data_IF_469831631824
#
_entry.id   IF_469831631824
#
_cell.length_a   1.000
_cell.length_b   1.000
_cell.length_c   1.000
_cell.angle_alpha   90.00
_cell.angle_beta   90.00
_cell.angle_gamma   90.00
#
_symmetry.space_group_name_H-M   'P 1'
#
loop_
_entity.id
_entity.type
_entity.pdbx_description
1 polymer ?
#
# COMPACT_ATOMS: atom_id res chain seq x y z
N UNK A 1 -8.24 -19.42 31.61
CA UNK A 1 -7.79 -18.44 32.81
C UNK A 1 -6.50 -19.39 33.72
N UNK A 2 -5.75 -18.54 34.03
CA UNK A 2 -4.75 -19.03 35.30
C UNK A 2 -5.14 -18.37 36.33
N UNK A 3 -5.37 -19.73 37.16
CA UNK A 3 -6.54 -18.95 38.59
C UNK A 3 -5.62 -17.81 39.04
N UNK A 4 -5.86 -17.21 39.64
CA UNK A 4 -5.09 -15.93 40.44
C UNK A 4 -4.23 -14.65 40.01
N UNK A 5 -4.41 -15.09 38.53
CA UNK A 5 -3.98 -13.61 37.64
C UNK A 5 -4.77 -12.55 37.49
N UNK A 6 -4.61 -11.32 37.68
CA UNK A 6 -5.65 -9.96 37.13
C UNK A 6 -5.85 -10.34 36.27
N UNK A 7 -7.33 -10.13 35.84
CA UNK A 7 -8.32 -10.16 34.59
C UNK A 7 -7.80 -8.59 33.97
N UNK A 8 -7.25 -8.90 32.86
CA UNK A 8 -7.06 -7.56 31.68
C UNK A 8 -8.53 -7.36 30.98
N UNK A 9 -9.51 -6.74 31.82
CA UNK A 9 -10.74 -6.54 31.31
C UNK A 9 -10.76 -5.59 29.94
N UNK A 10 -9.80 -4.41 29.61
CA UNK A 10 -9.78 -3.50 28.70
C UNK A 10 -8.61 -3.33 27.94
N UNK A 11 -8.35 -3.51 27.19
CA UNK A 11 -7.15 -2.99 26.37
C UNK A 11 -7.70 -1.46 25.21
N UNK A 12 -7.33 -0.73 26.05
CA UNK A 12 -7.02 0.68 25.90
C UNK A 12 -5.74 1.16 24.79
N UNK A 13 -5.93 1.32 23.41
CA UNK A 13 -5.08 1.41 22.48
C UNK A 13 -5.28 3.26 21.96
N UNK A 14 -4.84 4.35 22.98
CA UNK A 14 -4.60 5.65 22.21
C UNK A 14 -3.64 5.84 21.51
N UNK A 15 -4.22 5.70 20.21
CA UNK A 15 -3.25 5.81 19.25
C UNK A 15 -3.17 7.28 19.00
N UNK A 16 -1.65 7.96 19.61
CA UNK A 16 -1.17 9.42 19.19
C UNK A 16 -0.77 9.56 17.74
N UNK A 17 -1.03 9.86 16.78
CA UNK A 17 0.05 9.69 15.24
C UNK A 17 0.02 11.63 14.97
N UNK A 18 0.95 12.33 15.17
CA UNK A 18 1.17 13.33 14.65
C UNK A 18 1.35 13.26 12.91
N UNK A 19 1.01 13.63 11.87
CA UNK A 19 1.02 13.13 10.40
C UNK A 19 1.50 14.53 9.63
N UNK A 20 3.04 14.69 9.22
CA UNK A 20 2.84 15.32 8.15
C UNK A 20 2.83 15.25 6.58
N UNK A 21 1.98 15.74 5.77
CA UNK A 21 2.53 15.75 4.19
C UNK A 21 3.14 16.66 4.18
N UNK A 22 4.10 16.64 2.79
CA UNK A 22 4.14 17.98 1.91
C UNK A 22 4.23 17.27 0.53
N UNK A 23 3.35 17.96 -0.26
CA UNK A 23 3.43 17.51 -1.92
C UNK A 23 3.69 18.68 -2.34
N UNK A 24 4.51 18.71 -4.06
CA UNK A 24 4.93 19.46 -5.32
C UNK A 24 5.13 18.78 -6.06
N UNK A 25 3.81 19.08 -7.09
CA UNK A 25 4.02 19.06 -7.89
C UNK A 25 3.87 20.32 -9.34
N UNK A 26 4.85 19.97 -10.38
CA UNK A 26 5.19 21.30 -11.37
C UNK A 26 4.40 20.29 -12.60
N UNK A 27 3.35 20.92 -13.48
CA UNK A 27 3.03 20.37 -14.79
C UNK A 27 3.70 21.59 -16.12
N UNK A 28 4.17 21.34 -16.83
CA UNK A 28 4.40 21.92 -17.92
C UNK A 28 3.28 20.89 -19.33
N UNK A 29 2.41 21.77 -19.78
CA UNK A 29 1.31 21.63 -20.72
C UNK A 29 1.59 22.38 -22.21
N UNK A 30 1.82 21.88 -23.29
CA UNK A 30 1.68 22.28 -24.41
C UNK A 30 0.18 23.21 -24.73
N UNK A 31 0.27 24.23 -24.90
CA UNK A 31 -0.89 24.87 -24.93
C UNK A 31 -1.77 24.99 -26.61
N UNK A 32 -0.71 24.21 -27.40
CA UNK A 32 -0.73 24.23 -28.81
C UNK A 32 0.32 22.81 -29.47
N UNK A 33 -0.21 21.89 -30.30
CA UNK A 33 0.72 21.17 -30.70
C UNK A 33 2.12 21.06 -31.45
N UNK A 34 3.26 20.75 -30.86
CA UNK A 34 4.02 20.79 -31.29
C UNK A 34 4.57 20.25 -32.81
N UNK A 35 4.91 20.69 -33.90
CA UNK A 35 5.19 20.65 -35.26
C UNK A 35 3.39 20.56 -35.48
N UNK A 36 2.55 21.20 -34.83
CA UNK A 36 0.90 21.17 -35.16
C UNK A 36 0.44 19.50 -35.06
N UNK A 37 1.24 18.67 -34.67
CA UNK A 37 0.61 17.20 -34.64
C UNK A 37 1.09 16.60 -32.94
N UNK A 38 1.99 16.96 -32.20
CA UNK A 38 2.29 16.68 -30.76
C UNK A 38 1.76 17.27 -29.84
N UNK A 39 1.15 16.61 -29.04
CA UNK A 39 0.47 17.47 -27.48
C UNK A 39 1.10 16.85 -26.37
N UNK A 40 1.69 18.00 -25.66
CA UNK A 40 2.83 16.99 -24.39
C UNK A 40 2.37 17.65 -22.99
N UNK A 41 3.24 16.71 -22.05
CA UNK A 41 3.01 17.19 -20.51
C UNK A 41 4.00 16.26 -20.42
N UNK A 42 5.07 17.43 -19.22
CA UNK A 42 5.74 17.43 -18.77
C UNK A 42 6.09 17.68 -17.21
N UNK A 43 6.47 16.76 -16.11
CA UNK A 43 6.02 17.10 -14.87
C UNK A 43 6.99 16.87 -14.23
N UNK A 44 7.31 17.24 -13.06
CA UNK A 44 8.10 16.61 -11.48
C UNK A 44 7.10 16.31 -10.13
N UNK A 45 7.40 15.76 -9.62
CA UNK A 45 6.30 15.31 -8.00
C UNK A 45 7.08 15.35 -6.77
N UNK A 46 7.07 15.32 -5.87
CA UNK A 46 7.82 15.81 -4.80
C UNK A 46 6.66 15.23 -3.69
N UNK A 47 7.01 14.42 -2.78
CA UNK A 47 6.36 13.96 -1.60
C UNK A 47 7.15 13.89 -0.48
N UNK A 48 6.82 14.24 0.52
CA UNK A 48 7.86 14.14 1.81
C UNK A 48 6.45 13.80 2.85
N UNK A 49 6.53 12.29 3.95
CA UNK A 49 5.82 12.01 4.78
C UNK A 49 6.35 11.53 5.66
N UNK A 50 6.17 12.36 7.00
CA UNK A 50 6.14 11.53 7.98
C UNK A 50 5.21 11.47 9.19
N UNK A 51 5.66 10.24 10.15
CA UNK A 51 4.55 10.12 11.03
C UNK A 51 5.42 10.29 12.47
N UNK A 52 5.33 11.30 13.47
CA UNK A 52 5.92 11.69 14.02
C UNK A 52 4.89 10.87 15.62
N UNK A 53 5.29 9.81 16.19
CA UNK A 53 4.51 9.55 17.73
C UNK A 53 3.81 8.35 17.11
N UNK A 54 4.03 6.99 17.14
CA UNK A 54 2.81 6.07 17.16
C UNK A 54 2.93 5.31 18.35
N UNK A 55 2.59 5.25 19.47
CA UNK A 55 2.67 4.80 20.72
C UNK A 55 1.20 4.09 21.47
N UNK A 56 1.50 3.00 21.40
CA UNK A 56 0.44 2.20 21.85
C UNK A 56 0.83 1.71 23.15
N UNK A 57 -0.33 2.11 24.05
CA UNK A 57 -0.49 2.05 25.86
C UNK A 57 -1.67 0.73 26.24
N UNK A 58 -1.33 0.01 27.06
CA UNK A 58 -2.25 -0.75 27.60
C UNK A 58 -3.05 -0.16 28.90
N UNK A 59 -3.52 -0.56 29.29
CA UNK A 59 -4.01 -0.09 30.83
C UNK A 59 -4.82 -1.29 31.49
N UNK A 60 -4.57 -1.85 32.59
CA UNK A 60 -5.72 -2.39 33.73
C UNK A 60 -6.84 -2.17 33.66
N UNK A 61 -7.83 -3.21 34.09
CA UNK A 61 -8.92 -2.93 34.50
C UNK A 61 -9.69 -1.89 35.46
N UNK A 62 -8.35 -1.20 36.35
CA UNK A 62 -8.41 -0.29 36.96
C UNK A 62 -8.07 1.24 36.40
N UNK A 63 -7.65 0.94 35.16
CA UNK A 63 -7.44 1.80 34.52
C UNK A 63 -6.20 2.83 35.41
N UNK A 64 -5.23 2.20 35.82
CA UNK A 64 -4.22 2.31 35.93
C UNK A 64 -2.90 2.48 35.12
N UNK A 65 -2.12 3.76 35.03
CA UNK A 65 -1.18 3.63 34.11
C UNK A 65 -0.01 2.54 34.23
N UNK A 66 0.25 1.37 33.59
CA UNK A 66 1.01 0.52 33.50
C UNK A 66 2.50 1.25 33.02
N UNK A 67 2.37 1.86 32.03
CA UNK A 67 3.72 2.71 31.79
C UNK A 67 3.17 4.00 31.75
N UNK A 68 3.99 5.06 31.80
CA UNK A 68 3.97 6.45 31.73
C UNK A 68 5.24 6.51 30.79
N UNK A 69 5.19 6.06 29.53
CA UNK A 69 5.97 5.96 28.16
C UNK A 69 7.07 7.15 28.18
N UNK A 70 6.25 8.52 28.32
CA UNK A 70 7.05 9.63 28.09
C UNK A 70 8.26 10.08 28.48
N UNK A 71 8.27 9.55 30.27
CA UNK A 71 9.35 9.21 30.92
C UNK A 71 10.47 8.34 30.91
N UNK A 72 10.30 7.21 29.86
CA UNK A 72 10.90 6.19 29.75
C UNK A 72 11.16 4.88 30.99
N UNK A 73 10.63 5.46 32.30
CA UNK A 73 10.54 4.95 33.22
C UNK A 73 10.02 3.39 33.33
N UNK A 74 10.52 2.50 33.43
CA UNK A 74 9.73 1.26 33.26
C UNK A 74 9.94 0.71 34.84
N UNK A 75 8.52 0.05 35.61
CA UNK A 75 8.54 -0.35 36.66
C UNK A 75 8.19 -1.53 36.66
N UNK A 76 9.00 -2.57 36.88
CA UNK A 76 8.56 -4.13 37.44
C UNK A 76 7.38 -4.32 38.01
N UNK A 77 6.58 -5.38 37.56
CA UNK A 77 5.48 -6.18 38.70
C UNK A 77 6.78 -6.60 39.67
N UNK A 78 6.39 -6.35 40.92
CA UNK A 78 7.45 -6.50 42.00
C UNK A 78 6.34 -7.14 42.79
N UNK A 79 5.19 -7.44 42.90
CA UNK A 79 4.44 -7.99 43.79
C UNK A 79 4.70 -9.36 43.97
N UNK A 80 4.48 -10.50 43.00
CA UNK A 80 5.40 -11.41 43.68
C UNK A 80 6.90 -12.07 43.78
N UNK A 81 6.84 -12.60 44.72
CA UNK A 81 8.60 -12.79 45.15
C UNK A 81 9.40 -13.25 44.01
N UNK A 82 8.73 -14.87 43.22
CA UNK A 82 9.36 -15.03 42.03
C UNK A 82 9.88 -14.63 41.29
N UNK A 83 8.69 -13.34 40.70
CA UNK A 83 8.82 -12.08 39.69
C UNK A 83 10.38 -11.46 40.07
N UNK A 84 10.33 -11.26 41.74
CA UNK A 84 11.34 -9.99 41.56
C UNK A 84 12.74 -10.71 41.79
N UNK A 85 12.85 -12.15 41.71
CA UNK A 85 14.10 -12.78 41.82
C UNK A 85 14.68 -13.20 40.33
N UNK A 86 13.05 -13.40 39.50
CA UNK A 86 13.26 -14.04 38.07
C UNK A 86 12.42 -13.46 36.88
N UNK A 87 12.70 -12.57 36.58
CA UNK A 87 11.27 -11.87 35.69
C UNK A 87 11.09 -12.61 34.45
N UNK A 88 11.90 -13.62 34.39
CA UNK A 88 12.03 -14.15 33.07
C UNK A 88 11.67 -15.74 33.48
N UNK A 89 10.79 -16.05 34.75
CA UNK A 89 10.40 -17.15 34.90
C UNK A 89 8.59 -17.20 33.70
N UNK A 90 8.25 -18.12 33.58
CA UNK A 90 7.46 -18.05 32.31
C UNK A 90 5.70 -17.70 32.89
N UNK A 91 5.94 -17.98 34.60
CA UNK A 91 4.55 -16.76 35.08
C UNK A 91 4.79 -15.57 34.67
N UNK A 92 6.14 -15.28 35.17
CA UNK A 92 5.91 -13.98 35.81
C UNK A 92 6.08 -13.01 34.51
N UNK A 93 6.72 -14.04 33.25
CA UNK A 93 6.66 -13.31 31.86
C UNK A 93 5.09 -12.94 31.22
N UNK A 94 4.56 -13.51 31.80
CA UNK A 94 2.99 -14.38 31.23
C UNK A 94 1.84 -12.48 32.89
N UNK A 95 2.84 -12.53 33.42
CA UNK A 95 2.17 -11.21 34.46
C UNK A 95 2.28 -9.93 34.01
N UNK A 96 3.81 -10.23 33.69
CA UNK A 96 4.50 -8.99 32.83
C UNK A 96 3.72 -8.67 31.40
N UNK A 97 3.80 -9.54 30.81
CA UNK A 97 2.77 -8.81 29.32
C UNK A 97 1.49 -8.27 30.03
N UNK A 98 0.51 -8.70 30.65
CA UNK A 98 -0.65 -8.60 31.30
C UNK A 98 -0.64 -7.29 31.99
N UNK A 99 0.32 -6.58 32.74
CA UNK A 99 0.40 -5.49 32.78
C UNK A 99 0.73 -4.94 32.63
N UNK A 100 1.96 -5.13 31.80
CA UNK A 100 2.89 -3.69 31.01
C UNK A 100 2.08 -3.73 29.77
N UNK A 101 1.33 -4.70 29.25
CA UNK A 101 1.04 -4.11 28.16
C UNK A 101 2.23 -4.42 26.68
N UNK A 102 1.58 -4.33 25.47
CA UNK A 102 2.81 -4.79 24.86
C UNK A 102 2.92 -3.14 24.14
N UNK A 103 4.10 -2.35 24.26
CA UNK A 103 4.60 -1.79 23.50
C UNK A 103 5.25 -1.22 22.44
N UNK A 104 5.13 -1.17 21.17
CA UNK A 104 6.01 -0.32 20.08
C UNK A 104 5.40 0.62 19.72
N UNK A 105 6.68 1.68 19.46
CA UNK A 105 6.59 3.12 18.40
C UNK A 105 7.38 2.47 17.51
N UNK A 106 6.79 3.45 16.14
CA UNK A 106 7.58 3.24 15.22
C UNK A 106 7.17 4.59 14.43
N UNK A 107 8.69 4.86 13.79
CA UNK A 107 8.30 6.34 13.12
C UNK A 107 8.94 6.54 11.83
N UNK A 108 8.04 5.86 10.83
CA UNK A 108 8.07 5.86 9.10
C UNK A 108 7.85 7.59 9.04
N UNK A 109 9.01 7.32 8.33
CA UNK A 109 9.37 8.33 7.10
C UNK A 109 9.49 8.00 5.49
N UNK A 110 9.17 8.47 4.69
CA UNK A 110 8.86 8.46 3.29
C UNK A 110 9.10 9.67 2.41
N UNK A 111 9.79 9.58 1.06
CA UNK A 111 10.17 10.72 0.75
C UNK A 111 10.44 9.96 -0.76
N UNK A 112 9.32 11.09 -1.22
CA UNK A 112 9.60 10.27 -3.33
C UNK A 112 9.76 11.41 -3.85
N UNK A 113 10.14 11.13 -5.38
CA UNK A 113 10.85 12.62 -6.24
C UNK A 113 10.34 11.59 -7.68
N UNK A 114 9.55 12.13 -8.42
CA UNK A 114 9.30 11.63 -9.79
C UNK A 114 9.62 12.75 -11.15
N UNK A 115 9.92 12.07 -11.51
CA UNK A 115 10.20 13.12 -13.07
C UNK A 115 9.06 11.92 -14.32
N UNK A 116 7.96 12.73 -15.12
CA UNK A 116 7.43 12.27 -16.23
C UNK A 116 7.40 12.89 -17.08
N UNK A 117 7.03 12.37 -18.47
CA UNK A 117 6.13 13.18 -19.28
C UNK A 117 5.40 12.31 -20.31
N UNK A 118 4.58 12.92 -21.01
CA UNK A 118 3.51 12.12 -21.64
C UNK A 118 3.60 12.85 -23.44
N UNK A 119 3.72 11.94 -24.30
CA UNK A 119 3.01 12.38 -25.63
C UNK A 119 1.76 12.45 -26.46
N UNK A 120 1.27 12.77 -26.91
CA UNK A 120 0.29 12.25 -28.07
C UNK A 120 0.68 12.53 -29.38
N UNK A 121 0.85 11.70 -30.02
CA UNK A 121 1.22 12.18 -31.11
C UNK A 121 -0.15 12.19 -32.32
N UNK A 122 -0.59 12.94 -32.83
CA UNK A 122 -1.69 13.20 -33.53
C UNK A 122 -1.51 12.80 -35.36
N UNK A 123 -1.33 11.55 -35.68
CA UNK A 123 -1.28 11.17 -36.78
C UNK A 123 -1.76 10.89 -37.82
N UNK A 124 -3.32 11.45 -37.32
CA UNK A 124 -4.48 11.46 -38.69
C UNK A 124 -5.62 11.91 -37.88
N UNK A 125 -6.27 12.68 -38.46
CA UNK A 125 -7.38 13.28 -37.80
C UNK A 125 -8.12 12.24 -37.20
N UNK A 126 -8.25 11.15 -37.33
CA UNK A 126 -8.48 9.77 -36.38
C UNK A 126 -7.41 8.90 -35.68
N UNK A 127 -6.56 9.26 -36.40
CA UNK A 127 -5.42 7.95 -35.17
C UNK A 127 -4.46 8.66 -34.18
N UNK A 128 -4.35 8.14 -33.06
CA UNK A 128 -3.40 9.13 -31.93
C UNK A 128 -2.43 8.04 -31.48
N UNK A 129 -1.48 7.83 -30.95
CA UNK A 129 -0.52 7.20 -30.68
C UNK A 129 -0.13 7.86 -28.91
N UNK A 130 -0.05 7.27 -27.99
CA UNK A 130 -0.02 7.70 -26.79
C UNK A 130 1.09 7.37 -26.39
N UNK A 131 2.73 8.41 -25.72
CA UNK A 131 3.58 7.50 -25.13
C UNK A 131 3.76 8.17 -23.62
N UNK A 132 3.91 7.53 -22.87
CA UNK A 132 4.12 8.04 -21.33
C UNK A 132 5.62 7.88 -20.56
N UNK A 133 6.04 8.26 -19.99
CA UNK A 133 6.98 7.40 -19.31
C UNK A 133 7.08 8.48 -17.77
N UNK A 134 7.36 7.32 -16.83
CA UNK A 134 7.87 8.08 -14.95
C UNK A 134 9.07 7.42 -14.50
N UNK A 135 10.03 8.44 -13.84
CA UNK A 135 11.09 7.49 -12.97
C UNK A 135 10.71 8.08 -11.89
N UNK A 136 10.76 7.40 -10.70
CA UNK A 136 10.52 7.39 -9.61
C UNK A 136 11.83 7.05 -8.63
N UNK A 137 12.06 8.35 -7.43
CA UNK A 137 12.67 7.62 -6.80
C UNK A 137 12.09 7.44 -5.36
N UNK A 138 11.86 6.55 -4.64
CA UNK A 138 11.64 6.86 -3.11
C UNK A 138 12.27 5.92 -2.19
N UNK A 139 12.09 6.82 -0.99
CA UNK A 139 13.14 6.18 0.15
C UNK A 139 11.74 6.17 0.94
N UNK A 140 12.38 4.84 1.68
CA UNK A 140 11.80 4.91 3.50
C UNK A 140 12.68 4.51 4.18
N UNK A 141 12.09 5.30 5.81
CA UNK A 141 13.02 4.91 6.61
C UNK A 141 11.94 4.34 8.18
N UNK A 142 11.96 3.60 8.94
CA UNK A 142 11.50 4.15 10.49
C UNK A 142 12.69 3.25 11.22
N UNK A 143 12.73 4.16 12.42
CA UNK A 143 12.88 4.14 13.93
C UNK A 143 12.03 3.19 14.65
N UNK A 144 12.02 2.22 14.75
CA UNK A 144 11.53 1.48 15.67
C UNK A 144 12.28 0.74 17.20
N UNK A 145 11.11 0.86 17.77
CA UNK A 145 11.30 0.87 19.40
C UNK A 145 10.39 -0.62 20.06
N UNK A 146 10.85 -1.52 20.00
CA UNK A 146 9.91 -2.94 20.23
C UNK A 146 10.23 -3.61 21.64
N UNK A 147 9.20 -4.59 22.41
CA UNK A 147 9.64 -5.80 23.73
C UNK A 147 10.29 -4.44 24.60
N UNK A 148 8.92 -3.66 25.02
CA UNK A 148 8.96 -2.99 25.97
C UNK A 148 10.30 -1.93 25.97
N UNK A 149 10.72 -1.41 24.78
CA UNK A 149 12.20 -0.39 24.37
C UNK A 149 13.41 -1.11 24.55
N UNK A 150 13.04 -2.71 24.51
CA UNK A 150 14.53 -2.70 24.84
C UNK A 150 15.42 -3.25 23.56
N UNK A 151 14.46 -3.51 22.71
CA UNK A 151 15.09 -3.72 21.03
C UNK A 151 14.56 -2.36 20.20
N UNK A 152 15.83 -1.81 19.58
CA UNK A 152 15.86 -0.73 18.43
C UNK A 152 16.36 -1.24 17.21
N UNK A 153 15.99 -0.83 16.18
CA UNK A 153 16.39 -0.92 14.67
C UNK A 153 16.02 0.61 13.88
N UNK A 154 16.80 0.18 13.10
CA UNK A 154 16.32 1.28 11.99
C UNK A 154 15.91 0.17 10.61
N UNK A 155 14.65 0.26 10.13
CA UNK A 155 14.54 -0.05 9.14
C UNK A 155 14.48 0.90 7.77
N UNK A 156 15.12 0.86 6.44
CA UNK A 156 15.12 1.80 5.24
C UNK A 156 15.30 0.61 4.52
N UNK A 157 15.11 1.60 3.19
CA UNK A 157 14.66 0.81 1.87
C UNK A 157 14.70 1.88 0.86
N UNK A 158 15.04 1.48 -0.39
CA UNK A 158 15.46 2.82 -1.08
C UNK A 158 14.91 1.73 -2.56
N UNK A 159 14.17 2.27 -3.51
CA UNK A 159 13.24 2.08 -4.75
C UNK A 159 13.54 3.02 -5.46
N UNK A 160 13.87 2.45 -7.08
CA UNK A 160 13.70 3.81 -7.96
C UNK A 160 13.04 2.41 -9.00
N UNK A 161 11.93 3.13 -10.12
CA UNK A 161 11.15 2.54 -10.65
C UNK A 161 11.09 3.35 -12.09
N UNK A 162 10.91 2.59 -13.00
CA UNK A 162 10.75 2.86 -14.29
C UNK A 162 9.09 2.66 -15.33
N UNK A 163 7.97 3.23 -14.86
CA UNK A 163 6.66 3.08 -15.33
C UNK A 163 6.41 3.84 -16.66
N UNK A 164 5.61 3.21 -17.24
CA UNK A 164 5.30 3.77 -18.18
C UNK A 164 3.56 3.42 -19.12
N UNK A 165 3.39 4.07 -20.03
CA UNK A 165 2.47 3.80 -20.77
C UNK A 165 2.27 4.05 -22.43
N UNK A 166 2.15 3.05 -23.30
CA UNK A 166 1.70 3.06 -24.79
C UNK A 166 0.33 3.15 -24.97
N UNK A 167 -0.27 3.55 -25.76
CA UNK A 167 -1.70 3.38 -26.12
C UNK A 167 -1.53 3.74 -27.48
N UNK A 168 -2.85 3.18 -28.51
CA UNK A 168 -3.08 3.08 -29.79
C UNK A 168 -4.98 3.74 -30.15
N UNK A 169 -5.31 5.20 -30.15
CA UNK A 169 -6.65 5.04 -30.21
C UNK A 169 -7.28 5.06 -31.47
N UNK A 170 -8.08 4.88 -31.94
CA UNK A 170 -9.00 4.59 -33.67
C UNK A 170 -10.00 5.37 -33.23
N UNK A 171 -10.35 6.33 -33.94
CA UNK A 171 -12.00 6.69 -34.15
C UNK A 171 -12.18 6.22 -35.50
N UNK A 172 -13.32 4.95 -35.53
CA UNK A 172 -13.84 4.49 -36.59
C UNK A 172 -15.18 5.54 -37.51
N UNK A 173 -15.31 6.32 -36.55
CA UNK A 173 -16.11 7.52 -37.10
C UNK A 173 -16.22 8.19 -36.46
N UNK A 174 -17.00 8.70 -36.14
CA UNK A 174 -17.24 10.11 -35.41
C UNK A 174 -18.01 9.80 -33.74
N UNK A 175 -18.56 8.51 -33.64
CA UNK A 175 -19.62 8.24 -32.85
C UNK A 175 -18.74 6.80 -31.58
N UNK A 176 -17.77 5.72 -32.97
CA UNK A 176 -16.96 4.81 -32.12
C UNK A 176 -15.45 5.69 -32.47
N UNK A 177 -14.64 4.99 -31.40
CA UNK A 177 -13.40 5.01 -30.65
C UNK A 177 -13.13 3.48 -30.79
N UNK A 178 -11.95 2.33 -31.19
CA UNK A 178 -11.56 1.54 -30.72
C UNK A 178 -9.77 1.84 -30.12
N UNK A 179 -9.67 1.33 -29.13
CA UNK A 179 -8.15 1.48 -28.06
C UNK A 179 -7.84 0.27 -27.80
N UNK A 180 -6.08 -0.08 -28.54
CA UNK A 180 -5.66 -0.28 -27.20
C UNK A 180 -4.09 0.12 -26.67
N UNK A 181 -3.94 -0.25 -25.36
CA UNK A 181 -2.69 0.30 -24.24
C UNK A 181 -2.14 -1.15 -23.64
N UNK A 182 -0.71 -0.32 -23.29
CA UNK A 182 -0.36 -1.09 -22.37
C UNK A 182 0.20 -0.16 -21.50
N UNK A 183 0.21 -0.72 -20.17
CA UNK A 183 0.35 0.10 -19.22
C UNK A 183 1.59 -0.87 -18.22
N UNK A 184 3.01 0.05 -17.83
CA UNK A 184 3.23 -0.76 -16.48
C UNK A 184 3.21 0.59 -15.36
N UNK A 185 2.55 -0.14 -14.58
CA UNK A 185 2.76 0.86 -13.58
C UNK A 185 3.59 -0.24 -11.71
N UNK A 186 3.42 0.88 -11.05
CA UNK A 186 3.88 -0.06 -9.49
C UNK A 186 3.34 0.56 -8.32
N UNK A 187 3.62 0.08 -7.19
CA UNK A 187 3.28 0.16 -5.84
C UNK A 187 4.17 0.24 -5.26
N UNK A 188 5.07 1.30 -4.56
CA UNK A 188 6.29 0.78 -3.40
C UNK A 188 5.88 0.08 -2.76
N UNK A 189 7.12 -0.76 -2.05
CA UNK A 189 7.51 -1.86 -1.23
C UNK A 189 7.56 -0.79 0.03
N UNK A 190 7.47 -1.48 1.31
CA UNK A 190 7.56 -1.09 2.53
C UNK A 190 8.04 -1.63 3.60
N UNK A 191 7.97 -0.98 4.80
CA UNK A 191 7.94 -2.38 6.18
C UNK A 191 6.85 -2.86 6.70
N UNK A 192 6.85 -3.92 7.72
CA UNK A 192 5.88 -4.29 8.29
C UNK A 192 6.16 -3.94 9.96
N UNK A 193 5.91 -2.66 10.51
CA UNK A 193 6.10 -2.15 11.06
C UNK A 193 5.68 -2.88 12.36
N UNK A 194 5.20 -4.46 12.63
CA UNK A 194 4.47 -5.62 13.71
C UNK A 194 6.02 -5.86 13.98
N UNK A 195 6.28 -5.67 15.27
CA UNK A 195 6.43 -6.58 16.45
C UNK A 195 8.10 -7.26 16.33
N UNK A 196 8.93 -6.56 16.49
CA UNK A 196 9.83 -7.06 17.22
C UNK A 196 11.05 -8.12 16.77
N UNK A 197 10.81 -7.97 15.69
CA UNK A 197 12.38 -8.35 15.62
C UNK A 197 13.46 -7.89 14.88
N UNK A 198 14.77 -7.67 15.03
CA UNK A 198 16.21 -7.30 14.32
C UNK A 198 16.07 -7.85 12.56
N UNK A 199 16.56 -6.69 11.77
CA UNK A 199 16.69 -7.19 10.61
C UNK A 199 17.84 -7.35 10.62
N UNK A 200 18.47 -8.35 10.58
CA UNK A 200 19.83 -8.18 10.25
C UNK A 200 19.58 -8.68 8.53
N UNK A 201 20.54 -7.97 7.67
CA UNK A 201 20.86 -8.08 6.32
C UNK A 201 20.30 -9.51 5.90
N UNK A 202 20.97 -10.86 7.14
CA UNK A 202 20.66 -11.98 6.06
C UNK A 202 19.40 -12.74 7.06
N UNK A 203 18.57 -12.27 7.24
CA UNK A 203 16.91 -12.33 7.97
C UNK A 203 16.85 -13.95 8.92
N UNK A 204 17.62 -13.21 9.50
CA UNK A 204 18.11 -14.27 10.91
C UNK A 204 17.67 -13.94 12.10
N UNK A 205 16.31 -13.73 12.29
CA UNK A 205 15.51 -13.84 13.14
C UNK A 205 15.84 -15.62 14.04
N UNK A 206 16.55 -14.99 14.95
CA UNK A 206 17.05 -15.77 15.69
C UNK A 206 16.18 -17.25 16.08
N UNK A 207 16.82 -18.24 15.33
CA UNK A 207 15.76 -20.31 15.42
C UNK A 207 14.66 -20.08 15.33
N UNK A 208 13.90 -19.03 14.45
CA UNK A 208 12.77 -19.69 13.90
C UNK A 208 12.60 -20.42 12.31
N UNK A 209 11.47 -21.20 12.60
CA UNK A 209 11.57 -22.12 11.43
C UNK A 209 11.63 -20.94 9.99
N UNK A 210 12.20 -21.25 8.76
CA UNK A 210 11.62 -21.05 7.57
C UNK A 210 10.19 -21.63 7.48
N UNK A 211 9.93 -21.65 6.76
CA UNK A 211 9.49 -20.08 5.84
C UNK A 211 8.36 -18.96 6.78
N UNK A 212 8.98 -18.28 6.58
CA UNK A 212 8.02 -17.33 6.79
C UNK A 212 7.24 -16.13 5.79
N UNK A 213 5.86 -16.32 6.01
CA UNK A 213 5.02 -15.07 4.80
C UNK A 213 5.04 -13.99 5.26
N UNK A 214 5.27 -13.40 6.10
CA UNK A 214 5.72 -11.77 6.58
C UNK A 214 6.92 -11.47 6.93
N UNK A 215 7.49 -11.37 6.10
CA UNK A 215 9.12 -10.23 6.21
C UNK A 215 8.85 -8.81 6.47
N UNK A 216 10.00 -8.77 7.51
CA UNK A 216 10.01 -6.77 8.10
C UNK A 216 9.90 -6.22 6.54
N UNK A 217 10.68 -6.21 5.63
CA UNK A 217 10.32 -5.80 4.19
C UNK A 217 9.17 -6.71 3.07
N UNK A 218 8.67 -5.84 2.47
CA UNK A 218 7.88 -6.43 1.84
C UNK A 218 8.49 -5.34 0.06
N UNK A 219 8.48 -6.48 -0.94
CA UNK A 219 8.90 -5.80 -1.75
C UNK A 219 7.50 -4.86 -2.74
N UNK A 220 8.10 -3.83 -3.50
CA UNK A 220 7.62 -3.20 -4.24
C UNK A 220 6.61 -4.48 -5.36
N UNK A 221 5.34 -4.03 -5.47
CA UNK A 221 4.36 -4.95 -6.45
C UNK A 221 4.64 -3.87 -7.93
N UNK A 222 4.73 -4.80 -8.76
CA UNK A 222 4.66 -4.50 -10.20
C UNK A 222 3.39 -4.96 -11.20
N UNK A 223 3.20 -4.16 -11.66
CA UNK A 223 1.66 -4.45 -12.61
C UNK A 223 2.09 -4.16 -14.31
N UNK A 224 1.94 -5.22 -15.05
CA UNK A 224 2.19 -4.96 -16.45
C UNK A 224 0.54 -5.13 -17.20
N UNK A 225 0.17 -4.03 -17.63
CA UNK A 225 -1.55 -4.12 -17.68
C UNK A 225 -1.63 -3.92 -18.99
N UNK A 226 -2.56 -4.95 -20.14
CA UNK A 226 -2.56 -4.81 -20.99
C UNK A 226 -4.63 -4.56 -21.52
N UNK A 227 -4.73 -3.81 -22.14
CA UNK A 227 -6.05 -3.14 -22.94
C UNK A 227 -6.50 -3.09 -23.93
N UNK A 228 -7.36 -3.90 -24.48
CA UNK A 228 -8.36 -3.94 -25.44
C UNK A 228 -9.56 -3.15 -25.57
N UNK A 229 -10.12 -1.73 -25.93
CA UNK A 229 -11.35 -1.34 -25.58
C UNK A 229 -12.02 -1.27 -26.65
N UNK A 230 -13.30 -0.77 -27.03
CA UNK A 230 -14.29 0.05 -27.76
C UNK A 230 -14.94 1.15 -26.84
N UNK A 231 -15.78 2.37 -27.64
CA UNK A 231 -16.18 2.99 -26.69
C UNK A 231 -17.08 3.13 -27.70
N UNK A 232 -18.32 3.34 -27.58
CA UNK A 232 -20.06 4.24 -28.52
C UNK A 232 -20.76 4.50 -28.11
N UNK A 233 -21.12 5.29 -28.84
CA UNK A 233 -22.78 6.20 -28.71
C UNK A 233 -23.15 5.89 -29.84
N UNK A 234 -24.66 5.07 -29.26
CA UNK A 234 -25.50 4.79 -30.08
C UNK A 234 -26.82 5.41 -29.92
N UNK A 235 -27.93 5.06 -30.76
CA UNK A 235 -28.57 6.02 -30.87
C UNK A 235 -29.23 7.41 -31.14
N UNK A 236 -28.41 8.32 -31.99
CA UNK A 236 -28.30 9.40 -32.10
C UNK A 236 -27.33 10.15 -30.62
N UNK A 237 -26.57 9.60 -29.74
CA UNK A 237 -26.16 9.73 -28.22
C UNK A 237 -26.80 9.68 -27.19
N UNK A 238 -27.59 8.57 -27.54
CA UNK A 238 -29.09 8.65 -26.51
C UNK A 238 -28.52 7.22 -25.69
N UNK A 239 -27.49 6.46 -26.22
CA UNK A 239 -26.99 5.38 -25.15
C UNK A 239 -25.20 5.37 -25.58
N UNK A 240 -24.71 5.06 -24.74
CA UNK A 240 -22.95 4.79 -24.49
C UNK A 240 -22.73 2.84 -24.28
N UNK A 241 -21.99 3.13 -25.31
CA UNK A 241 -21.65 1.11 -24.64
C UNK A 241 -19.98 1.53 -24.82
N UNK A 242 -19.50 1.16 -23.58
CA UNK A 242 -17.93 0.83 -23.40
C UNK A 242 -17.90 -0.71 -23.55
N UNK A 243 -17.23 -1.13 -24.13
CA UNK A 243 -16.38 -2.81 -23.69
C UNK A 243 -15.25 -2.63 -23.89
N UNK A 244 -14.60 -3.50 -22.54
CA UNK A 244 -13.19 -3.86 -22.52
C UNK A 244 -12.72 -5.10 -22.42
N UNK A 245 -11.48 -5.37 -23.15
CA UNK A 245 -10.98 -6.83 -22.37
C UNK A 245 -9.34 -6.45 -21.71
N UNK A 246 -9.12 -7.11 -20.77
CA UNK A 246 -8.01 -6.69 -19.82
C UNK A 246 -7.20 -8.02 -19.59
N UNK A 247 -5.81 -7.62 -19.87
CA UNK A 247 -5.00 -8.66 -18.57
C UNK A 247 -4.01 -8.27 -18.41
N UNK A 248 -3.69 -8.50 -17.00
CA UNK A 248 -3.09 -7.88 -16.03
C UNK A 248 -1.96 -9.04 -15.17
N UNK A 249 -0.68 -8.55 -15.30
CA UNK A 249 0.25 -9.64 -14.86
C UNK A 249 0.81 -9.06 -13.36
N UNK A 250 0.82 -9.23 -12.29
CA UNK A 250 1.05 -8.83 -11.07
C UNK A 250 2.63 -9.80 -10.86
N UNK A 251 3.91 -8.89 -10.76
CA UNK A 251 5.08 -9.66 -9.57
C UNK A 251 5.01 -8.30 -8.47
N UNK A 252 5.00 -9.88 -7.51
CA UNK A 252 4.78 -8.88 -6.00
C UNK A 252 4.03 -8.99 -5.39
N UNK A 253 2.91 -9.05 -6.02
CA UNK A 253 1.51 -8.61 -5.56
C UNK A 253 1.44 -8.79 -3.64
N UNK A 254 0.94 -7.63 -3.30
CA UNK A 254 1.31 -6.98 -1.97
C UNK A 254 -0.32 -7.12 -1.50
N UNK A 255 -0.45 -8.12 -0.35
CA UNK A 255 -1.36 -8.23 0.22
C UNK A 255 -1.34 -8.69 1.29
N UNK A 256 -2.50 -7.64 2.47
CA UNK A 256 -2.68 -7.88 4.02
C UNK A 256 -3.06 -9.66 4.21
N UNK A 257 -2.09 -10.52 4.89
CA UNK A 257 -2.60 -11.23 5.42
C UNK A 257 -1.61 -11.75 7.19
N UNK A 258 -1.77 -13.19 7.55
CA UNK A 258 -1.63 -13.42 9.02
C UNK A 258 -1.09 -14.44 8.86
N UNK A 259 0.48 -14.57 9.37
CA UNK A 259 0.91 -16.17 8.97
C UNK A 259 0.50 -16.52 10.16
N UNK A 260 -0.26 -17.75 9.62
CA UNK A 260 -0.53 -18.80 11.03
C UNK A 260 0.56 -19.67 12.17
N UNK A 261 1.42 -19.63 11.41
CA UNK A 261 2.59 -20.31 12.65
C UNK A 261 2.94 -19.53 13.55
N UNK A 262 3.16 -18.20 13.28
CA UNK A 262 3.80 -17.17 14.32
C UNK A 262 2.19 -15.67 14.58
N UNK A 263 1.66 -16.20 14.21
CA UNK A 263 0.63 -15.08 14.68
C UNK A 263 0.41 -14.39 14.12
N UNK A 264 1.11 -13.58 12.96
CA UNK A 264 1.49 -11.83 12.63
C UNK A 264 0.86 -11.71 11.29
N UNK A 265 0.31 -10.51 12.07
CA UNK A 265 -0.52 -9.72 10.40
C UNK A 265 0.60 -8.89 9.85
N UNK A 266 0.49 -8.70 8.45
CA UNK A 266 0.95 -7.94 7.87
C UNK A 266 0.90 -7.54 6.37
N UNK A 267 1.41 -7.60 5.42
CA UNK A 267 1.33 -7.24 4.09
C UNK A 267 2.66 -7.92 3.92
N UNK A 268 2.57 -9.40 3.19
CA UNK A 268 3.14 -10.25 2.17
C UNK A 268 3.26 -10.29 0.67
N UNK A 269 3.74 -10.59 -0.24
CA UNK A 269 4.01 -10.35 -1.45
C UNK A 269 3.91 -11.87 -2.21
N UNK A 270 3.07 -11.79 -3.03
CA UNK A 270 2.55 -13.06 -4.09
C UNK A 270 3.34 -12.84 -5.19
N UNK A 271 4.85 -13.80 -5.43
CA UNK A 271 5.41 -13.63 -6.59
C UNK A 271 4.82 -13.22 -7.96
N UNK A 272 3.73 -14.19 -8.27
CA UNK A 272 3.03 -13.76 -9.89
C UNK A 272 1.76 -14.27 -9.70
N UNK A 273 0.77 -13.08 -10.04
CA UNK A 273 -0.36 -13.30 -9.81
C UNK A 273 -1.13 -12.58 -11.06
N UNK A 274 -2.08 -13.36 -11.90
CA UNK A 274 -2.24 -12.51 -13.12
C UNK A 274 -4.29 -12.75 -13.56
N UNK A 275 -4.50 -11.37 -13.80
CA UNK A 275 -5.79 -11.40 -13.59
C UNK A 275 -6.16 -11.29 -15.11
N UNK A 276 -7.44 -11.41 -15.50
CA UNK A 276 -8.02 -11.48 -16.85
C UNK A 276 -9.10 -11.21 -17.06
N UNK A 277 -9.84 -10.74 -17.62
CA UNK A 277 -11.08 -10.24 -17.88
C UNK A 277 -12.18 -9.75 -18.84
N UNK A 278 -13.29 -9.19 -19.09
CA UNK A 278 -14.16 -8.28 -19.99
C UNK A 278 -15.47 -7.82 -19.11
N UNK A 279 -15.29 -6.68 -19.71
CA UNK A 279 -16.40 -5.56 -18.71
C UNK A 279 -16.96 -5.33 -20.16
N UNK A 280 -18.61 -5.02 -20.00
CA UNK A 280 -19.58 -4.06 -20.82
C UNK A 280 -20.32 -3.61 -19.51
N UNK A 281 -20.15 -1.52 -20.31
CA UNK A 281 -21.05 -0.28 -19.52
C UNK A 281 -22.10 -0.40 -20.97
N UNK A 282 -22.86 -0.53 -20.64
CA UNK A 282 -24.65 -0.11 -21.41
C UNK A 282 -24.79 1.17 -20.41
N UNK A 283 -24.88 2.52 -20.91
CA UNK A 283 -25.51 3.95 -19.94
C UNK A 283 -26.94 4.11 -21.28
N UNK A 284 -27.77 4.53 -21.05
CA UNK A 284 -28.74 5.31 -22.22
C UNK A 284 -30.08 5.60 -21.60
N UNK A 285 -30.59 6.16 -22.44
CA UNK A 285 -32.02 6.75 -22.09
C UNK A 285 -32.97 6.38 -23.27
N UNK A 286 -33.63 5.16 -22.85
CA UNK A 286 -34.52 4.25 -23.57
C UNK A 286 -36.03 4.68 -23.85
N UNK A 287 -36.50 5.39 -23.45
CA UNK A 287 -37.67 6.55 -23.57
C UNK A 287 -37.72 7.81 -23.05
N UNK A 288 -37.98 8.73 -23.24
CA UNK A 288 -38.75 10.23 -22.16
C UNK A 288 -38.72 9.78 -20.72
N UNK A 289 -39.44 8.29 -20.59
CA UNK A 289 -39.64 8.13 -18.65
C UNK A 289 -39.01 7.21 -18.73
N UNK A 290 -37.62 6.43 -19.30
CA UNK A 290 -37.01 5.35 -18.59
C UNK A 290 -35.51 5.71 -19.58
N UNK A 291 -34.66 5.20 -18.01
CA UNK A 291 -33.34 4.95 -18.82
C UNK A 291 -32.83 4.11 -17.97
N UNK A 292 -31.41 3.54 -18.66
CA UNK A 292 -31.24 1.97 -18.37
C UNK A 292 -29.35 2.37 -18.20
N UNK A 293 -29.07 1.33 -17.17
CA UNK A 293 -27.79 1.41 -16.28
C UNK A 293 -27.46 0.01 -16.48
N UNK A 294 -26.86 -0.80 -17.27
CA UNK A 294 -26.24 -2.07 -17.36
C UNK A 294 -24.60 -2.11 -17.14
N UNK A 295 -24.02 -2.95 -16.22
CA UNK A 295 -22.81 -3.43 -15.99
C UNK A 295 -22.61 -4.42 -15.79
N UNK A 296 -21.92 -4.86 -16.59
CA UNK A 296 -20.88 -6.64 -16.53
C UNK A 296 -20.07 -6.93 -16.63
N UNK A 297 -19.28 -7.37 -15.58
CA UNK A 297 -18.01 -8.04 -15.98
C UNK A 297 -18.04 -9.62 -15.62
N UNK A 298 -16.42 -10.28 -16.24
CA UNK A 298 -16.16 -11.34 -15.74
C UNK A 298 -14.64 -10.94 -15.67
N UNK A 299 -14.27 -12.07 -14.21
CA UNK A 299 -12.59 -11.79 -14.10
C UNK A 299 -12.51 -13.34 -13.82
N UNK A 300 -11.19 -13.73 -14.18
CA UNK A 300 -10.53 -14.77 -13.87
C UNK A 300 -9.39 -14.35 -13.43
N UNK A 301 -8.41 -15.72 -12.42
CA UNK A 301 -7.09 -15.06 -11.45
C UNK A 301 -6.58 -15.95 -11.20
N UNK A 302 -5.14 -16.42 -11.10
CA UNK A 302 -4.79 -17.12 -11.05
C UNK A 302 -3.20 -17.06 -10.01
#
# INVERSE_FOLDING_TARGET
PLAGLPYIAAEYRPETSLVETKTFEVNLISNEPLFGVIDWIFGAFYFDHEIENHIYEVKDVNNVKLVDQMDGKFTPYTHDPICATNPFAGICFAAFNAELGFVSEAYPSRESLSVYGQATYNAQDNLRYIVGMRYTEDSFSSDVTNFFGLQKYLIEDEIDEKTGKFAVEYDVDGDTMVYASYTKGFKPGGSNLTFGYPVDDEQNFGAQPAPQLIYPLFKSEIIDAFELGLKTDLMEGRMRANVSAFMYDYENLQFQSTDPDVYRGGVANIPESEMSGVELELIGILSDSLSMDLRISTLDTE
#
